data_IF_401365994109
#
_entry.id   IF_401365994109
#
_cell.length_a   1.000
_cell.length_b   1.000
_cell.length_c   1.000
_cell.angle_alpha   90.00
_cell.angle_beta   90.00
_cell.angle_gamma   90.00
#
_symmetry.space_group_name_H-M   'P 1'
#
loop_
_entity.id
_entity.type
_entity.pdbx_description
1 polymer ?
#
# COMPACT_ATOMS: atom_id res chain seq x y z
N UNK A 1 -2.19 0.61 0.08
CA UNK A 1 -1.63 1.03 1.41
C UNK A 1 -2.83 1.69 2.38
N UNK A 2 -3.17 1.13 3.41
CA UNK A 2 -4.14 1.68 4.63
C UNK A 2 -4.15 2.78 5.07
N UNK A 3 -5.06 3.84 5.71
CA UNK A 3 -4.31 4.70 6.88
C UNK A 3 -3.65 4.12 8.23
N UNK A 4 -4.68 2.71 8.58
CA UNK A 4 -3.50 1.69 9.90
C UNK A 4 -2.72 1.09 9.39
N UNK A 5 -2.46 1.13 8.32
CA UNK A 5 -0.65 0.50 7.86
C UNK A 5 -0.80 -0.64 7.53
N UNK A 6 -2.17 -1.16 7.05
CA UNK A 6 -2.15 -2.23 6.45
C UNK A 6 -1.55 -2.49 4.75
N UNK A 7 -1.09 -3.51 4.51
CA UNK A 7 -0.67 -3.80 3.16
C UNK A 7 -0.12 -5.03 2.17
N UNK A 8 -0.36 -4.85 1.14
CA UNK A 8 -0.07 -5.98 0.11
C UNK A 8 0.10 -5.30 -0.74
N UNK A 9 1.05 -6.80 -1.87
CA UNK A 9 1.10 -6.51 -2.99
C UNK A 9 0.24 -7.66 -3.87
N UNK A 10 0.07 -7.52 -5.07
CA UNK A 10 -1.07 -7.98 -5.82
C UNK A 10 -0.89 -7.80 -7.56
N UNK A 11 -0.34 -9.28 -7.63
CA UNK A 11 -0.51 -9.15 -9.54
C UNK A 11 -1.30 -8.32 -9.96
N UNK A 12 -0.73 -7.82 -11.37
CA UNK A 12 -1.21 -6.73 -12.28
C UNK A 12 -2.28 -7.33 -13.01
N UNK A 13 -1.73 -9.00 -12.94
CA UNK A 13 -2.70 -9.90 -14.08
C UNK A 13 -3.91 -10.71 -13.33
N UNK A 14 -4.17 -9.87 -11.85
CA UNK A 14 -5.17 -9.90 -11.14
C UNK A 14 -6.43 -8.79 -11.68
N UNK A 15 -6.09 -7.79 -12.04
CA UNK A 15 -6.83 -6.70 -12.41
C UNK A 15 -7.13 -6.63 -14.10
N UNK A 16 -7.92 -7.77 -14.11
CA UNK A 16 -9.05 -7.41 -15.82
C UNK A 16 -9.07 -6.12 -16.32
N UNK A 17 -8.78 -5.50 -17.47
CA UNK A 17 -9.49 -4.68 -18.14
C UNK A 17 -10.59 -4.53 -18.15
N UNK A 18 -11.09 -3.59 -18.02
CA UNK A 18 -12.50 -2.67 -17.46
C UNK A 18 -12.73 -1.82 -18.56
N UNK A 19 -13.59 -1.49 -19.30
CA UNK A 19 -14.40 -0.40 -20.35
C UNK A 19 -13.81 1.14 -18.96
N UNK A 20 -14.13 1.80 -19.80
CA UNK A 20 -13.87 3.31 -18.81
C UNK A 20 -15.90 3.47 -18.54
N UNK A 21 -16.14 4.38 -17.60
CA UNK A 21 -17.16 4.94 -16.83
C UNK A 21 -18.04 3.61 -15.58
N UNK A 22 -17.41 2.35 -15.96
CA UNK A 22 -17.67 1.71 -14.73
C UNK A 22 -17.24 1.79 -13.13
N UNK A 23 -18.02 1.13 -11.94
CA UNK A 23 -17.26 1.27 -10.65
C UNK A 23 -15.89 0.24 -10.58
N UNK A 24 -15.53 -0.15 -11.78
CA UNK A 24 -14.31 -0.89 -11.37
C UNK A 24 -14.42 -2.47 -10.97
N UNK A 25 -13.03 -2.62 -9.66
CA UNK A 25 -13.19 -4.08 -9.21
C UNK A 25 -12.65 -3.41 -8.31
N UNK A 26 -13.12 -4.62 -7.31
CA UNK A 26 -12.46 -4.27 -5.83
C UNK A 26 -10.63 -4.35 -5.46
N UNK A 27 -9.93 -3.73 -4.96
CA UNK A 27 -8.57 -3.65 -5.16
C UNK A 27 -8.42 -4.23 -3.62
N UNK A 28 -9.20 -4.11 -2.88
CA UNK A 28 -8.81 -4.35 -0.92
C UNK A 28 -10.36 -4.27 -0.17
N UNK A 29 -10.33 -6.01 0.56
CA UNK A 29 -11.39 -5.35 1.43
C UNK A 29 -11.18 -4.73 2.62
N UNK A 30 -12.18 -3.78 2.91
CA UNK A 30 -12.24 -2.51 4.04
C UNK A 30 -12.59 -3.05 4.97
N UNK A 31 -12.08 -3.15 5.56
CA UNK A 31 -12.53 -3.43 7.36
C UNK A 31 -12.28 -2.15 8.68
N UNK A 32 -13.16 -1.58 9.32
CA UNK A 32 -12.59 -1.01 10.29
C UNK A 32 -11.45 -1.08 10.92
N UNK A 33 -10.73 -2.23 10.81
CA UNK A 33 -9.64 -2.79 10.93
C UNK A 33 -8.42 -1.96 10.33
N UNK A 34 -8.64 -2.02 9.11
CA UNK A 34 -7.75 -1.41 7.99
C UNK A 34 -8.12 0.30 7.31
N UNK A 35 -9.06 0.31 8.17
CA UNK A 35 -9.50 1.77 7.48
C UNK A 35 -9.33 1.93 5.96
N UNK A 36 -9.88 3.11 5.62
CA UNK A 36 -9.45 3.90 4.11
C UNK A 36 -8.32 3.05 3.34
N UNK A 37 -8.56 3.18 1.90
CA UNK A 37 -6.99 3.31 1.20
C UNK A 37 -6.40 4.88 1.28
N UNK A 38 -5.33 5.03 1.23
CA UNK A 38 -4.29 6.19 1.38
C UNK A 38 -3.84 6.05 0.35
N UNK A 39 -3.16 5.04 -0.38
CA UNK A 39 -2.19 4.71 -1.77
C UNK A 39 -2.49 3.34 -2.05
N UNK A 40 -2.13 3.56 -3.88
CA UNK A 40 -2.23 2.33 -4.30
C UNK A 40 -1.30 3.38 -5.38
N UNK A 41 -0.25 1.97 -6.07
CA UNK A 41 1.27 2.46 -7.22
C UNK A 41 1.73 1.21 -7.40
N UNK A 42 2.14 1.05 -8.74
CA UNK A 42 2.73 0.21 -9.29
C UNK A 42 4.53 -0.17 -8.66
N UNK A 43 4.80 -1.13 -8.39
CA UNK A 43 6.00 -1.24 -7.45
C UNK A 43 7.02 -2.80 -8.23
N UNK A 44 8.05 -2.22 -8.26
CA UNK A 44 9.18 -3.20 -8.70
C UNK A 44 9.57 -3.91 -7.32
N UNK A 45 10.18 -4.79 -7.44
CA UNK A 45 10.86 -5.59 -6.08
C UNK A 45 11.68 -5.30 -6.03
N UNK A 46 12.90 -4.14 -6.49
CA UNK A 46 13.92 -3.35 -5.40
C UNK A 46 13.42 -2.47 -5.02
N UNK A 47 11.89 -1.69 -5.60
CA UNK A 47 11.48 -0.68 -4.47
C UNK A 47 11.64 -0.66 -2.97
N UNK A 48 11.36 0.70 -2.48
CA UNK A 48 11.33 0.78 -1.31
C UNK A 48 9.68 1.68 -1.19
N UNK A 49 9.38 1.87 0.40
CA UNK A 49 8.15 3.04 0.13
C UNK A 49 8.56 3.67 1.69
N UNK A 50 8.35 4.83 1.78
CA UNK A 50 7.92 5.73 2.58
C UNK A 50 7.00 6.16 3.00
N UNK A 51 6.46 5.26 4.01
CA UNK A 51 5.13 6.31 4.86
C UNK A 51 5.15 7.14 6.09
N UNK A 52 4.48 7.97 5.94
CA UNK A 52 4.28 9.46 6.75
C UNK A 52 3.24 8.94 7.74
N UNK A 53 3.41 9.59 8.73
CA UNK A 53 2.00 9.42 9.60
C UNK A 53 1.44 10.86 10.13
N UNK A 54 0.03 11.31 10.59
CA UNK A 54 0.24 12.39 11.31
C UNK A 54 0.54 12.89 12.29
N UNK A 55 1.55 11.72 13.01
CA UNK A 55 2.21 11.84 14.21
C UNK A 55 3.69 12.27 13.64
N UNK A 56 3.66 12.73 12.63
CA UNK A 56 5.12 13.19 11.76
C UNK A 56 5.87 11.76 11.98
N UNK A 57 6.03 10.51 12.12
CA UNK A 57 7.00 9.41 11.85
C UNK A 57 6.98 9.59 10.11
N UNK A 58 8.07 8.72 10.36
CA UNK A 58 8.53 8.67 8.87
C UNK A 58 8.73 6.88 8.89
N UNK A 59 8.48 5.96 7.98
CA UNK A 59 9.23 4.41 8.09
C UNK A 59 9.36 3.96 6.49
N UNK A 60 10.60 3.78 6.66
CA UNK A 60 11.19 3.41 5.27
C UNK A 60 11.23 1.65 5.58
N UNK A 61 10.39 1.17 3.81
CA UNK A 61 10.01 -0.74 4.19
C UNK A 61 10.55 -0.93 2.85
N UNK A 62 11.52 -1.84 2.71
CA UNK A 62 11.29 -2.52 1.42
C UNK A 62 10.00 -3.29 1.20
N UNK A 63 10.21 -2.97 -0.35
CA UNK A 63 8.72 -3.41 -1.19
C UNK A 63 8.73 -5.18 -0.72
N UNK A 64 10.01 -5.98 -0.93
CA UNK A 64 10.09 -7.13 -0.76
C UNK A 64 9.65 -7.64 0.44
N UNK A 65 9.48 -7.10 1.07
CA UNK A 65 9.34 -7.81 2.70
C UNK A 65 7.50 -7.35 2.81
N UNK A 66 6.79 -6.80 1.89
CA UNK A 66 4.94 -6.82 1.79
C UNK A 66 4.91 -8.36 1.17
N UNK A 67 4.14 -9.01 2.17
CA UNK A 67 2.82 -9.85 1.60
C UNK A 67 2.41 -9.44 0.04
N UNK A 68 2.76 -11.05 -0.69
CA UNK A 68 2.06 -10.87 -1.83
C UNK A 68 0.15 -11.81 -1.79
N UNK A 69 -0.22 -11.55 -2.30
CA UNK A 69 -2.01 -11.12 -1.67
C UNK A 69 -2.93 -11.46 -2.82
N UNK A 70 -3.90 -11.83 -3.12
CA UNK A 70 -4.87 -11.42 -3.88
C UNK A 70 -5.68 -10.31 -3.83
N UNK A 71 -6.22 -9.58 -4.66
CA UNK A 71 -7.17 -8.49 -4.82
C UNK A 71 -7.99 -7.80 -3.65
N UNK A 72 -9.14 -9.22 -3.38
CA UNK A 72 -10.04 -9.28 -2.27
C UNK A 72 -9.58 -9.16 -0.77
N UNK A 73 -8.50 -9.87 -0.84
CA UNK A 73 -7.80 -9.96 0.64
C UNK A 73 -8.16 -8.31 1.63
N UNK A 74 -7.74 -8.46 2.35
CA UNK A 74 -7.59 -7.66 3.21
C UNK A 74 -6.33 -6.90 3.47
N UNK A 75 -5.27 -7.90 2.94
CA UNK A 75 -3.50 -6.96 3.21
C UNK A 75 -3.32 -7.94 4.49
N UNK A 76 -2.13 -7.45 4.94
CA UNK A 76 -1.18 -7.67 6.36
C UNK A 76 -0.52 -6.34 6.86
N UNK A 77 -0.31 -6.48 8.36
CA UNK A 77 0.09 -4.96 9.03
C UNK A 77 1.31 -4.96 8.02
N UNK A 78 1.81 -3.92 7.64
CA UNK A 78 3.04 -3.12 6.93
C UNK A 78 3.99 -2.50 8.16
N UNK A 79 3.05 -2.06 8.53
CA UNK A 79 3.56 -0.75 10.02
C UNK A 79 2.32 -0.80 10.89
N UNK A 80 2.68 -0.88 12.11
CA UNK A 80 1.71 -0.95 13.10
C UNK A 80 1.51 0.93 14.09
N UNK A 81 0.41 1.07 13.68
CA UNK A 81 0.09 2.90 13.79
C UNK A 81 -0.59 2.58 15.34
N UNK A 82 -0.26 3.50 16.05
CA UNK A 82 -1.10 3.78 17.13
C UNK A 82 -2.27 3.59 17.04
N UNK A 83 -3.21 4.46 18.05
CA UNK A 83 -4.54 3.66 18.10
C UNK A 83 -4.98 5.45 17.48
N UNK A 84 -4.36 6.17 18.01
CA UNK A 84 -4.30 7.99 17.25
C UNK A 84 -3.96 8.33 16.58
N UNK A 85 -2.94 7.61 15.62
CA UNK A 85 -2.01 7.51 14.63
C UNK A 85 -2.47 6.94 13.04
N UNK A 86 -2.00 7.61 12.39
CA UNK A 86 -3.01 7.38 10.93
C UNK A 86 -1.92 7.41 10.26
N UNK A 87 -1.49 6.40 9.26
CA UNK A 87 -0.76 6.73 7.67
C UNK A 87 -1.39 7.25 6.88
N UNK A 88 -0.93 8.62 7.05
CA UNK A 88 -1.31 10.08 5.87
C UNK A 88 -0.85 10.20 4.24
N UNK A 89 0.20 9.77 4.14
CA UNK A 89 1.37 9.93 2.76
C UNK A 89 1.97 8.57 2.30
N UNK A 90 2.14 8.00 1.76
CA UNK A 90 2.92 6.86 1.23
C UNK A 90 3.55 7.59 -0.36
N UNK A 91 4.66 7.32 -0.34
CA UNK A 91 5.25 7.44 -1.41
C UNK A 91 6.62 6.15 -1.64
N UNK A 92 6.58 5.66 -3.08
CA UNK A 92 7.75 4.92 -3.64
C UNK A 92 9.09 5.78 -3.69
N UNK A 93 9.85 4.77 -3.78
CA UNK A 93 11.49 5.03 -3.52
C UNK A 93 11.99 3.82 -4.73
N UNK A 94 12.12 4.10 -5.66
CA UNK A 94 12.88 3.27 -6.67
C UNK A 94 14.19 3.61 -6.13
N UNK A 95 14.84 1.99 -6.60
CA UNK A 95 16.46 1.96 -6.23
C UNK A 95 17.31 2.51 -6.89
N UNK A 96 16.72 3.18 -8.26
CA UNK A 96 17.82 4.28 -9.46
C UNK A 96 17.66 5.80 -8.73
N UNK A 97 17.24 5.77 -7.62
CA UNK A 97 17.18 7.52 -7.27
C UNK A 97 18.32 7.12 -5.96
N UNK A 98 18.99 6.42 -5.97
CA UNK A 98 19.82 6.06 -5.07
C UNK A 98 21.02 5.80 -5.67
N UNK A 99 21.57 5.69 -6.84
CA UNK A 99 22.45 6.22 -7.30
C UNK A 99 23.28 7.78 -7.66
N UNK A 100 23.65 8.09 -7.26
CA UNK A 100 24.62 9.42 -7.56
C UNK A 100 26.00 9.06 -8.09
#
# INVERSE_FOLDING_TARGET
>A
LSEKGYGKRTSSYEYRTTGRGGKGITAMAITKKNGKIVASFPVEEADQIMLVTNGGKLIRTPVAGIRIAGRSTQGVIVFDTADDEKVVSVERLSEDEGAE
#
